data_IF_646607484600
#
_entry.id   IF_646607484600
#
_cell.length_a   1.000
_cell.length_b   1.000
_cell.length_c   1.000
_cell.angle_alpha   90.00
_cell.angle_beta   90.00
_cell.angle_gamma   90.00
#
_symmetry.space_group_name_H-M   'P 1'
#
loop_
_entity.id
_entity.type
_entity.pdbx_description
1 polymer ?
#
# COMPACT_ATOMS: atom_id res chain seq x y z
N UNK A 1 -12.32 -7.15 19.05
CA UNK A 1 -11.37 -6.46 18.19
C UNK A 1 -10.36 -6.04 19.13
N UNK A 2 -9.07 -5.46 18.75
CA UNK A 2 -8.20 -4.45 19.36
C UNK A 2 -8.87 -3.11 18.79
N UNK A 3 -8.79 -2.21 19.43
CA UNK A 3 -8.93 -1.00 18.87
C UNK A 3 -8.21 -0.41 17.98
N UNK A 4 -8.82 0.08 17.18
CA UNK A 4 -7.70 0.94 15.64
C UNK A 4 -6.80 1.55 16.61
N UNK A 5 -5.52 2.12 15.59
CA UNK A 5 -5.08 2.45 16.01
C UNK A 5 -5.18 4.04 15.72
N UNK A 6 -4.30 4.79 16.37
CA UNK A 6 -4.95 6.66 16.41
C UNK A 6 -4.63 7.00 14.85
N UNK A 7 -5.39 7.53 14.47
CA UNK A 7 -4.95 8.53 13.05
C UNK A 7 -4.79 10.14 12.75
N UNK A 8 -3.59 9.97 12.50
CA UNK A 8 -3.13 11.81 12.38
C UNK A 8 -4.12 12.89 11.47
N UNK A 9 -4.17 13.73 11.92
CA UNK A 9 -5.17 14.53 11.35
C UNK A 9 -4.38 15.03 9.94
N UNK A 10 -2.99 14.76 9.93
CA UNK A 10 -2.59 15.06 8.57
C UNK A 10 -2.85 13.85 7.09
N UNK A 11 -3.52 12.59 7.77
CA UNK A 11 -3.75 11.63 6.74
C UNK A 11 -5.14 12.10 6.31
N UNK A 12 -5.02 11.85 4.32
CA UNK A 12 -6.42 12.19 3.96
C UNK A 12 -6.98 11.45 4.36
N UNK A 13 -8.47 11.95 4.57
CA UNK A 13 -9.43 10.86 4.86
C UNK A 13 -10.72 10.97 3.87
N UNK A 14 -11.30 9.51 3.94
CA UNK A 14 -12.49 9.63 2.80
C UNK A 14 -13.98 10.18 3.37
N UNK A 15 -13.87 10.65 5.15
CA UNK A 15 -15.05 11.11 5.78
C UNK A 15 -16.41 10.15 5.66
N UNK A 16 -16.12 8.55 5.76
CA UNK A 16 -17.30 8.09 5.17
C UNK A 16 -17.82 6.57 6.55
N UNK A 17 -18.80 6.94 7.40
CA UNK A 17 -18.62 6.23 8.58
C UNK A 17 -19.64 4.50 7.41
N UNK A 18 -19.92 5.16 6.66
CA UNK A 18 -20.53 3.76 5.93
C UNK A 18 -19.31 2.83 5.57
N UNK A 19 -18.59 3.63 4.92
CA UNK A 19 -17.38 2.90 4.72
C UNK A 19 -16.13 2.47 5.60
N UNK A 20 -16.31 3.06 6.61
CA UNK A 20 -15.54 2.44 7.77
C UNK A 20 -16.06 0.79 8.69
N UNK A 21 -17.37 0.81 8.76
CA UNK A 21 -17.97 0.28 9.00
C UNK A 21 -18.00 -0.94 7.82
N UNK A 22 -17.96 -1.31 6.82
CA UNK A 22 -17.85 -1.99 5.85
C UNK A 22 -16.61 -2.17 5.83
N UNK A 23 -15.21 -1.08 5.73
CA UNK A 23 -14.41 -1.82 6.28
C UNK A 23 -13.75 -3.19 7.51
N UNK A 24 -14.21 -2.59 8.36
CA UNK A 24 -14.08 -3.55 9.86
C UNK A 24 -14.97 -4.88 9.63
N UNK A 25 -16.52 -4.55 8.88
CA UNK A 25 -17.05 -6.00 8.33
C UNK A 25 -16.13 -7.31 7.64
N UNK A 26 -15.39 -6.36 6.62
CA UNK A 26 -14.66 -6.97 5.38
C UNK A 26 -13.10 -7.80 6.19
N UNK A 27 -12.63 -6.68 7.18
CA UNK A 27 -11.42 -7.04 7.93
C UNK A 27 -12.08 -8.20 8.82
N UNK A 28 -13.61 -8.40 9.12
CA UNK A 28 -13.39 -9.83 10.10
C UNK A 28 -14.15 -10.75 9.46
N UNK A 29 -14.53 -10.61 8.23
CA UNK A 29 -15.00 -11.81 6.90
C UNK A 29 -13.75 -11.93 6.29
N UNK A 30 -12.73 -11.46 6.00
CA UNK A 30 -11.52 -11.80 5.33
C UNK A 30 -10.66 -12.66 6.65
N UNK A 31 -10.97 -12.72 7.56
CA UNK A 31 -10.13 -13.88 8.51
C UNK A 31 -10.11 -13.07 10.22
N UNK A 32 -10.27 -12.22 10.34
CA UNK A 32 -10.52 -11.50 11.86
C UNK A 32 -9.23 -10.17 11.91
N UNK A 33 -9.33 -9.69 10.80
CA UNK A 33 -7.24 -9.21 10.98
C UNK A 33 -7.90 -7.89 11.33
N UNK A 34 -6.79 -7.99 12.19
CA UNK A 34 -6.70 -6.29 13.21
C UNK A 34 -5.31 -5.45 12.36
N UNK A 35 -5.34 -4.32 12.93
CA UNK A 35 -4.33 -3.53 12.33
C UNK A 35 -3.12 -2.95 13.34
N UNK A 36 -1.77 -2.70 13.33
CA UNK A 36 -1.29 -3.16 14.54
C UNK A 36 -0.18 -2.09 14.01
N UNK A 37 0.45 -0.79 15.11
CA UNK A 37 1.49 0.01 14.65
C UNK A 37 0.66 0.93 14.85
N UNK A 38 1.91 2.25 14.38
CA UNK A 38 0.94 3.79 14.59
C UNK A 38 1.88 4.51 12.91
N UNK A 39 0.13 4.79 12.36
CA UNK A 39 0.35 5.40 11.56
C UNK A 39 1.35 7.16 11.20
N UNK A 40 1.54 6.94 9.87
CA UNK A 40 2.16 7.97 9.74
C UNK A 40 1.76 9.24 9.68
N UNK A 41 2.49 10.41 10.49
CA UNK A 41 2.11 11.61 10.40
C UNK A 41 2.39 12.62 9.25
N UNK A 42 2.39 12.26 7.66
CA UNK A 42 2.51 12.64 6.32
C UNK A 42 1.25 12.60 5.78
N UNK A 43 1.22 13.86 5.01
CA UNK A 43 -0.12 14.21 4.32
C UNK A 43 0.09 13.15 2.87
N UNK A 44 1.37 13.53 2.32
CA UNK A 44 2.21 12.55 1.00
C UNK A 44 3.13 11.49 1.65
N UNK A 45 2.84 9.80 0.88
CA UNK A 45 3.73 8.88 1.30
C UNK A 45 3.39 8.06 0.57
N UNK A 46 4.99 6.95 -0.18
CA UNK A 46 4.65 5.62 -0.73
C UNK A 46 4.60 4.81 0.34
N UNK A 47 3.61 4.22 0.43
CA UNK A 47 3.05 3.17 1.25
C UNK A 47 3.71 1.65 0.30
N UNK A 48 4.87 1.19 0.71
CA UNK A 48 5.16 -0.42 0.69
C UNK A 48 4.67 -1.41 0.99
N UNK A 49 3.78 -2.38 0.82
CA UNK A 49 2.88 -3.30 1.13
C UNK A 49 3.84 -4.32 0.48
N UNK A 50 3.91 -5.48 1.52
CA UNK A 50 4.51 -6.79 1.06
C UNK A 50 4.72 -7.70 2.49
N UNK A 51 4.41 -8.57 2.27
CA UNK A 51 4.07 -9.85 1.39
C UNK A 51 3.31 -9.58 0.56
N UNK A 52 3.56 -9.86 -0.78
CA UNK A 52 1.88 -9.87 -1.32
C UNK A 52 2.48 -10.73 -2.18
N UNK A 53 1.83 -12.09 -2.22
CA UNK A 53 1.68 -13.44 -2.96
C UNK A 53 0.15 -14.27 -3.17
N UNK A 54 -0.85 -13.13 -2.96
CA UNK A 54 -2.09 -13.75 -3.42
C UNK A 54 -3.17 -12.21 -4.17
N UNK A 55 -4.20 -13.06 -4.47
CA UNK A 55 -5.12 -11.26 -4.20
C UNK A 55 -6.28 -11.26 -3.41
N UNK A 56 -6.23 -11.65 -2.03
CA UNK A 56 -6.67 -11.47 -0.72
C UNK A 56 -6.17 -10.12 -0.32
N UNK A 57 -4.22 -9.83 -0.29
CA UNK A 57 -3.70 -9.04 0.22
C UNK A 57 -4.33 -7.67 -0.55
N UNK A 58 -4.59 -7.81 -1.24
CA UNK A 58 -5.30 -6.08 -2.05
C UNK A 58 -6.37 -6.37 -1.44
N UNK A 59 -7.51 -7.12 -1.11
CA UNK A 59 -8.54 -6.96 -0.26
C UNK A 59 -8.40 -6.52 1.19
N UNK A 60 -7.67 -7.63 1.69
CA UNK A 60 -7.25 -6.47 3.21
C UNK A 60 -6.86 -5.56 3.06
N UNK A 61 -5.99 -5.50 2.25
CA UNK A 61 -5.57 -3.37 2.28
C UNK A 61 -6.49 -2.32 2.27
N UNK A 62 -7.37 -3.12 1.14
CA UNK A 62 -8.47 -2.15 0.84
C UNK A 62 -9.32 -2.03 1.93
N UNK A 63 -9.57 -3.26 2.36
CA UNK A 63 -10.25 -3.25 3.93
C UNK A 63 -9.77 -2.45 4.85
N UNK A 64 -8.58 -2.50 5.10
CA UNK A 64 -7.58 -1.70 6.44
C UNK A 64 -7.57 -0.22 5.82
N UNK A 65 -7.83 0.10 4.39
CA UNK A 65 -7.78 1.25 4.26
C UNK A 65 -9.14 2.29 4.82
N UNK A 66 -10.13 1.42 4.27
CA UNK A 66 -11.80 1.71 4.37
C UNK A 66 -11.73 1.73 5.90
N UNK A 67 -11.83 0.52 6.98
CA UNK A 67 -11.61 0.48 8.49
C UNK A 67 -11.31 1.91 8.86
N UNK A 68 -10.05 2.53 8.26
CA UNK A 68 -9.19 3.41 8.87
C UNK A 68 -9.81 4.82 8.39
N UNK A 69 -10.68 4.85 7.38
CA UNK A 69 -11.53 6.11 6.45
C UNK A 69 -9.83 6.72 5.87
N UNK A 70 -8.97 6.19 5.30
CA UNK A 70 -8.09 6.57 4.66
C UNK A 70 -8.44 6.61 3.26
N UNK A 71 -7.88 7.94 2.61
CA UNK A 71 -8.05 7.79 1.23
C UNK A 71 -6.79 7.41 0.71
N UNK A 72 -6.16 6.03 0.08
CA UNK A 72 -5.58 5.43 -0.58
C UNK A 72 -5.68 5.85 -1.85
N UNK A 73 -4.80 5.73 -2.87
CA UNK A 73 -4.60 5.74 -3.94
C UNK A 73 -3.76 4.54 -4.42
N UNK A 74 -3.69 3.73 -5.37
CA UNK A 74 -3.13 2.62 -6.17
C UNK A 74 -2.76 2.66 -7.37
N UNK A 75 -1.83 1.87 -8.10
CA UNK A 75 -1.59 1.85 -9.10
C UNK A 75 -2.07 0.39 -9.60
N UNK A 76 -2.89 0.27 -10.42
CA UNK A 76 -3.63 -1.13 -11.28
C UNK A 76 -3.14 -1.00 -12.65
N UNK A 77 -2.84 -2.20 -13.18
CA UNK A 77 -2.79 -2.37 -14.92
C UNK A 77 -3.69 -1.58 -15.41
N UNK A 78 -3.48 -1.02 -16.54
CA UNK A 78 -5.06 -0.27 -17.47
C UNK A 78 -5.84 -1.30 -17.73
N UNK A 79 -5.32 -2.30 -18.04
CA UNK A 79 -6.26 -3.66 -18.52
C UNK A 79 -7.04 -4.06 -17.92
N UNK A 80 -7.33 -3.64 -16.43
CA UNK A 80 -8.51 -4.23 -14.85
C UNK A 80 -9.54 -3.11 -15.50
N UNK A 81 -9.37 -1.76 -15.48
CA UNK A 81 -9.96 -0.37 -15.75
C UNK A 81 -11.53 -0.86 -16.73
N UNK A 82 -11.68 -1.48 -16.66
CA UNK A 82 -12.96 -2.65 -17.53
C UNK A 82 -14.25 -2.28 -17.00
N UNK A 83 -15.68 -2.01 -17.86
CA UNK A 83 -16.38 -2.52 -17.53
C UNK A 83 -17.21 -3.33 -16.83
N UNK A 84 -17.33 -4.15 -15.62
CA UNK A 84 -18.38 -2.67 -14.97
C UNK A 84 -17.37 -2.48 -13.74
N UNK A 85 -16.39 -3.63 -13.69
CA UNK A 85 -15.34 -2.71 -12.34
C UNK A 85 -14.86 -1.32 -12.47
N UNK A 86 -14.63 -1.02 -13.79
CA UNK A 86 -14.11 0.71 -13.85
C UNK A 86 -14.10 1.17 -12.76
N UNK A 87 -15.33 1.76 -12.54
CA UNK A 87 -16.19 2.91 -11.68
C UNK A 87 -15.71 2.54 -10.10
N UNK A 88 -16.00 1.18 -9.84
CA UNK A 88 -15.59 0.89 -8.04
C UNK A 88 -13.84 0.52 -8.09
N UNK A 89 -13.02 0.67 -8.83
CA UNK A 89 -11.85 0.60 -8.92
C UNK A 89 -11.36 1.80 -8.90
N UNK A 90 -11.42 2.69 -9.36
CA UNK A 90 -11.71 4.36 -9.39
C UNK A 90 -12.14 4.94 -8.10
N UNK A 91 -13.56 4.68 -7.82
CA UNK A 91 -14.30 4.79 -6.34
C UNK A 91 -13.22 4.69 -5.22
N UNK A 92 -12.13 3.29 -5.26
CA UNK A 92 -11.57 2.54 -4.23
C UNK A 92 -10.17 3.28 -4.43
N UNK A 93 -9.63 4.51 -5.76
CA UNK A 93 -8.63 4.93 -5.30
C UNK A 93 -7.53 4.39 -6.32
N UNK A 94 -7.89 3.28 -7.71
CA UNK A 94 -7.38 2.86 -8.26
C UNK A 94 -6.62 3.96 -9.50
N UNK A 95 -5.35 3.59 -9.59
CA UNK A 95 -4.64 5.18 -10.78
C UNK A 95 -4.52 4.04 -12.14
N UNK A 96 -5.06 3.89 -13.04
CA UNK A 96 -4.74 3.43 -14.46
C UNK A 96 -3.08 3.83 -15.04
N UNK A 97 -2.22 2.42 -14.75
CA UNK A 97 -1.12 2.77 -15.29
C UNK A 97 -0.35 1.69 -16.79
N UNK A 98 0.05 2.49 -17.49
CA UNK A 98 -0.07 1.43 -18.93
C UNK A 98 2.10 1.24 -17.95
N UNK A 99 2.24 -0.27 -17.95
CA UNK A 99 3.41 -0.63 -17.70
C UNK A 99 4.17 -0.94 -18.56
N UNK A 100 3.95 -0.98 -19.85
CA UNK A 100 4.75 -1.04 -21.19
C UNK A 100 6.20 -0.01 -20.67
N UNK A 101 6.17 1.17 -20.63
CA UNK A 101 6.79 2.09 -20.21
C UNK A 101 7.18 2.16 -18.52
N UNK A 102 8.12 1.72 -18.20
CA UNK A 102 8.58 1.81 -16.55
C UNK A 102 8.56 3.37 -15.90
N UNK A 103 9.89 3.77 -16.99
CA UNK A 103 10.06 5.32 -16.45
C UNK A 103 8.64 5.94 -16.80
N UNK A 104 8.06 5.66 -17.79
CA UNK A 104 6.35 6.61 -18.02
C UNK A 104 5.32 6.76 -16.46
N UNK A 105 5.89 5.86 -15.94
CA UNK A 105 4.56 5.41 -14.87
C UNK A 105 5.73 6.30 -13.62
N UNK A 106 6.82 6.19 -13.54
CA UNK A 106 7.61 7.15 -12.80
C UNK A 106 6.89 8.19 -12.46
N UNK A 107 7.12 8.92 -13.95
CA UNK A 107 7.03 10.44 -13.47
C UNK A 107 5.39 10.71 -13.78
N UNK A 108 4.50 10.15 -14.19
CA UNK A 108 3.28 10.21 -13.56
C UNK A 108 2.73 10.28 -12.45
N UNK A 109 3.05 9.44 -11.62
CA UNK A 109 3.16 9.10 -10.38
C UNK A 109 3.66 10.39 -9.37
N UNK A 110 5.01 10.74 -9.97
CA UNK A 110 5.66 12.10 -9.40
C UNK A 110 4.81 13.26 -9.59
N UNK A 111 4.67 13.34 -10.82
CA UNK A 111 3.62 14.56 -11.04
C UNK A 111 2.28 14.70 -10.64
N UNK A 112 2.09 13.34 -10.33
CA UNK A 112 0.59 13.38 -9.36
C UNK A 112 0.66 13.80 -7.62
N UNK A 113 1.73 13.44 -7.39
CA UNK A 113 2.31 13.78 -5.89
C UNK A 113 2.44 15.70 -5.86
N UNK A 114 3.30 16.14 -6.95
CA UNK A 114 3.37 17.31 -7.02
C UNK A 114 1.91 18.19 -6.77
N UNK A 115 0.89 17.88 -7.81
CA UNK A 115 -0.11 18.26 -8.05
C UNK A 115 -1.41 18.74 -6.80
N UNK A 116 -0.90 17.17 -5.93
CA UNK A 116 -1.72 16.94 -4.55
C UNK A 116 -1.39 17.71 -3.28
N UNK A 117 -1.88 18.13 -2.68
CA UNK A 117 -2.00 18.07 -1.27
C UNK A 117 -1.59 17.08 -0.51
N UNK A 118 -2.41 16.55 -0.63
CA UNK A 118 -2.28 14.98 0.13
C UNK A 118 -2.19 13.66 -1.08
N UNK A 119 -1.13 12.74 -0.86
CA UNK A 119 -1.41 11.62 -1.35
C UNK A 119 -0.96 10.58 -1.16
N UNK A 120 -1.77 9.76 -0.58
CA UNK A 120 -1.34 8.00 0.06
C UNK A 120 -1.18 7.34 -1.29
N UNK A 121 0.04 6.75 -1.57
CA UNK A 121 0.31 5.91 -2.77
C UNK A 121 0.74 4.51 -2.46
N UNK A 122 -0.46 3.26 -2.46
CA UNK A 122 -0.41 2.02 -1.66
C UNK A 122 0.31 1.58 -2.88
N UNK A 123 1.15 0.14 -3.06
CA UNK A 123 1.95 -0.42 -3.74
C UNK A 123 2.39 -1.55 -3.63
N UNK A 124 2.51 -2.71 -3.56
CA UNK A 124 3.75 -4.06 -3.87
C UNK A 124 5.35 -3.61 -4.30
N UNK A 125 6.33 -3.56 -3.58
CA UNK A 125 7.49 -3.80 -4.23
C UNK A 125 7.71 -4.58 -5.27
N UNK A 126 7.66 -6.38 -4.50
CA UNK A 126 7.56 -6.91 -5.30
C UNK A 126 7.19 -7.27 -6.98
N UNK A 127 6.05 -6.20 -7.24
CA UNK A 127 5.21 -5.97 -8.23
C UNK A 127 4.62 -6.99 -9.09
N UNK A 128 4.55 -8.19 -7.97
CA UNK A 128 4.17 -9.68 -8.75
C UNK A 128 3.57 -10.45 -7.27
N UNK A 129 2.44 -11.53 -7.70
CA UNK A 129 2.50 -12.34 -6.73
C UNK A 129 2.94 -13.53 -6.66
N UNK A 130 4.42 -13.57 -7.86
CA UNK A 130 5.44 -14.74 -7.36
C UNK A 130 6.39 -14.60 -7.33
N UNK A 131 7.23 -15.60 -6.61
CA UNK A 131 8.55 -15.43 -6.09
C UNK A 131 9.45 -14.47 -6.75
N UNK A 132 9.91 -13.36 -6.23
CA UNK A 132 10.63 -12.79 -6.99
C UNK A 132 12.46 -12.61 -6.50
N UNK A 133 13.39 -12.66 -7.58
CA UNK A 133 14.43 -12.49 -6.94
C UNK A 133 14.68 -10.92 -6.35
N UNK A 134 14.31 -10.37 -7.19
CA UNK A 134 14.47 -8.87 -7.15
C UNK A 134 13.24 -7.94 -7.00
N UNK A 135 13.29 -6.93 -6.11
CA UNK A 135 11.89 -6.52 -5.63
C UNK A 135 12.35 -5.20 -7.09
N UNK A 136 11.03 -4.34 -7.29
CA UNK A 136 10.97 -3.40 -8.40
C UNK A 136 11.40 -1.95 -7.43
N UNK A 137 12.77 -1.41 -8.34
CA UNK A 137 12.70 0.17 -7.58
C UNK A 137 11.91 1.29 -8.32
N UNK A 138 10.98 0.94 -8.41
CA UNK A 138 10.19 1.87 -9.25
C UNK A 138 9.73 2.83 -7.88
N UNK A 139 9.13 2.28 -7.11
CA UNK A 139 8.25 2.78 -5.82
C UNK A 139 9.45 3.82 -4.96
N UNK A 140 10.61 3.46 -4.77
CA UNK A 140 11.56 3.86 -4.13
C UNK A 140 12.38 5.28 -5.23
N UNK A 141 11.98 5.07 -6.25
CA UNK A 141 12.34 6.76 -7.22
C UNK A 141 11.35 7.16 -7.39
N UNK A 142 9.95 6.42 -7.13
CA UNK A 142 8.95 7.84 -7.15
C UNK A 142 9.06 8.32 -5.53
N UNK A 143 9.52 7.79 -4.79
CA UNK A 143 9.24 8.40 -2.87
C UNK A 143 10.66 9.71 -3.28
N UNK A 144 11.46 9.01 -4.18
CA UNK A 144 12.65 10.27 -4.08
C UNK A 144 12.77 10.96 -5.04
N UNK A 145 12.12 11.14 -6.34
CA UNK A 145 11.64 12.02 -7.07
C UNK A 145 10.81 13.21 -6.54
N UNK A 146 9.27 12.57 -5.87
CA UNK A 146 8.48 13.51 -5.35
C UNK A 146 9.14 13.82 -3.76
N UNK A 147 10.40 13.50 -3.58
CA UNK A 147 10.46 13.79 -2.06
C UNK A 147 9.41 13.40 -0.80
N UNK A 148 8.91 12.36 -0.96
CA UNK A 148 8.11 11.87 0.15
C UNK A 148 8.29 10.32 0.73
N UNK A 149 8.36 10.59 2.04
CA UNK A 149 8.84 8.71 2.69
C UNK A 149 8.61 7.71 2.01
N UNK A 150 9.29 6.75 2.41
CA UNK A 150 8.42 5.22 2.15
C UNK A 150 8.10 5.12 3.56
N UNK A 151 6.86 4.28 4.05
CA UNK A 151 6.41 3.50 4.66
C UNK A 151 6.13 2.35 4.55
N UNK A 152 6.44 1.39 5.87
CA UNK A 152 6.13 0.05 5.40
C UNK A 152 4.93 -0.26 5.60
N UNK A 153 4.61 -1.29 5.45
CA UNK A 153 3.19 -1.96 6.06
C UNK A 153 3.12 -3.52 5.70
N UNK A 154 3.18 -4.18 6.43
CA UNK A 154 3.69 -5.88 6.78
C UNK A 154 2.13 -6.22 6.72
N UNK A 155 2.15 -7.35 5.72
CA UNK A 155 0.84 -7.97 5.95
C UNK A 155 1.32 -9.56 6.83
N UNK A 156 0.95 -9.76 7.50
CA UNK A 156 1.19 -11.42 8.55
C UNK A 156 0.22 -12.20 8.56
N UNK A 157 0.19 -13.14 8.03
CA UNK A 157 -1.32 -14.36 7.89
C UNK A 157 -1.22 -15.21 9.32
N UNK A 158 0.42 -15.38 9.53
CA UNK A 158 -0.24 -16.42 11.04
C UNK A 158 -0.64 -15.43 12.23
N UNK A 159 -0.72 -14.40 12.03
CA UNK A 159 -1.73 -13.35 13.28
C UNK A 159 -2.81 -12.62 12.41
N UNK A 160 -2.80 -12.82 10.93
CA UNK A 160 -4.10 -11.82 11.03
C UNK A 160 -4.15 -10.90 11.30
N UNK A 161 -2.46 -10.08 10.85
CA UNK A 161 -2.00 -8.62 11.02
C UNK A 161 -1.43 -8.01 9.98
N UNK A 162 -2.26 -6.53 9.88
CA UNK A 162 -1.76 -5.33 8.74
C UNK A 162 -0.69 -4.84 10.05
N UNK A 163 0.72 -4.65 9.42
CA UNK A 163 1.04 -4.37 10.71
C UNK A 163 1.84 -2.53 10.26
N UNK A 164 1.60 -1.88 10.87
CA UNK A 164 2.39 -0.19 9.89
C UNK A 164 3.84 -0.38 10.53
N UNK A 165 5.00 -0.56 10.19
CA UNK A 165 6.37 -0.22 9.94
C UNK A 165 6.72 0.88 9.89
N UNK A 166 8.31 1.10 10.05
CA UNK A 166 8.88 2.32 9.96
C UNK A 166 8.23 2.95 9.01
N UNK A 167 8.71 4.56 8.90
CA UNK A 167 9.06 5.29 7.37
C UNK A 167 10.27 5.76 7.47
N UNK A 168 10.74 5.78 6.24
CA UNK A 168 12.27 6.30 6.21
C UNK A 168 11.99 7.23 4.70
N UNK A 169 12.82 7.83 4.07
CA UNK A 169 13.12 8.76 3.46
C UNK A 169 14.18 7.31 2.25
N UNK A 170 14.01 8.15 0.75
CA UNK A 170 14.40 7.49 0.09
C UNK A 170 16.18 7.84 0.02
N UNK A 171 17.11 7.00 0.80
CA UNK A 171 18.36 7.46 0.38
C UNK A 171 19.32 7.39 -0.58
N UNK A 172 20.51 6.89 -1.06
CA UNK A 172 21.25 7.38 -2.50
C UNK A 172 21.70 6.22 -3.21
N UNK A 173 21.49 4.63 -2.17
CA UNK A 173 21.71 3.51 -3.00
C UNK A 173 20.36 2.87 -2.38
N UNK A 174 19.89 2.37 -3.51
CA UNK A 174 18.32 1.25 -3.75
C UNK A 174 18.89 0.37 -2.82
N UNK A 175 19.95 -0.29 -2.81
CA UNK A 175 20.14 -1.88 -2.20
C UNK A 175 20.50 -1.89 -1.38
N UNK A 176 20.95 -0.59 -0.32
CA UNK A 176 21.41 -0.45 1.11
C UNK A 176 19.56 -0.26 1.42
N UNK A 177 18.81 0.54 1.20
CA UNK A 177 17.31 1.02 1.60
C UNK A 177 16.44 -0.50 1.80
N UNK A 178 16.82 -0.86 0.44
CA UNK A 178 16.07 -2.23 0.59
C UNK A 178 16.62 -3.30 1.65
N UNK A 179 17.54 -3.24 1.68
CA UNK A 179 18.02 -4.24 2.91
C UNK A 179 17.69 -4.36 4.53
N UNK A 180 17.76 -2.43 4.73
CA UNK A 180 16.15 -2.71 5.92
C UNK A 180 15.20 -2.53 5.56
N UNK A 181 14.41 -2.11 4.52
CA UNK A 181 13.00 -3.02 3.85
C UNK A 181 12.69 -4.23 4.31
N UNK A 182 13.79 -5.08 3.69
CA UNK A 182 13.44 -6.39 3.79
C UNK A 182 13.39 -6.67 5.54
N UNK A 183 14.36 -6.29 6.05
CA UNK A 183 14.52 -6.77 7.60
C UNK A 183 13.55 -6.82 8.89
N UNK A 184 12.58 -5.66 7.77
CA UNK A 184 11.08 -5.40 8.81
C UNK A 184 10.15 -6.38 7.93
N UNK A 185 10.40 -7.04 7.01
CA UNK A 185 9.10 -8.02 6.14
C UNK A 185 9.18 -9.25 6.49
N UNK A 186 10.67 -9.44 6.72
CA UNK A 186 11.02 -10.90 6.84
C UNK A 186 10.20 -11.52 8.56
N UNK A 187 9.76 -10.58 9.38
CA UNK A 187 9.05 -10.87 10.11
C UNK A 187 8.15 -11.19 10.26
N UNK A 188 7.33 -10.97 8.48
CA UNK A 188 5.68 -10.82 8.56
C UNK A 188 5.51 -12.26 7.34
N UNK A 189 4.48 -13.15 8.14
CA UNK A 189 3.96 -14.38 7.22
C UNK A 189 3.69 -14.61 5.70
N UNK A 190 3.96 -14.65 4.77
CA UNK A 190 2.94 -14.32 3.74
C UNK A 190 1.74 -15.28 4.07
N UNK A 191 0.65 -15.07 2.71
CA UNK A 191 -0.03 -16.31 2.68
C UNK A 191 0.43 -17.62 2.08
N UNK A 192 1.18 -17.65 1.27
CA UNK A 192 1.92 -18.55 0.69
C UNK A 192 3.61 -18.38 0.35
N UNK A 193 3.79 -18.93 1.24
CA UNK A 193 5.61 -18.79 1.79
C UNK A 193 6.19 -18.96 0.77
N UNK A 194 5.82 -20.32 -0.18
CA UNK A 194 6.57 -20.32 -1.41
C UNK A 194 6.65 -19.46 -2.53
N UNK A 195 6.22 -18.63 -2.49
CA UNK A 195 5.42 -17.13 -3.60
C UNK A 195 6.44 -16.25 -2.91
N UNK A 196 6.64 -15.68 -1.64
CA UNK A 196 7.69 -15.32 -0.86
C UNK A 196 8.95 -14.82 -0.64
#
# INVERSE_FOLDING_TARGET
>A
MSALPAIPASLPRRHSNLGQKLGLWLLKLLGGWSIQGELPAHNKIVIAVAPHTSNQDFFVGIAAALALDLKIRFLGKHSIFVWPVKRLLLSLGGIPVDRSHPQGVVGQVVAEFEQSDSLLLGLSPEGSRKKVQQWRSGFWFIAKQAQVPICLVGLDYNRNQLVFGPCMDAGENFADDLQQMRAFFQQMTAKYPENA
#
